data_IF_126869714957
#
_entry.id   IF_126869714957
#
_cell.length_a   1.000
_cell.length_b   1.000
_cell.length_c   1.000
_cell.angle_alpha   90.00
_cell.angle_beta   90.00
_cell.angle_gamma   90.00
#
_symmetry.space_group_name_H-M   'P 1'
#
loop_
_entity.id
_entity.type
_entity.pdbx_description
1 polymer ?
#
# COMPACT_ATOMS: atom_id res chain seq x y z
N UNK A 1 -25.20 -31.29 -31.27
CA UNK A 1 -24.20 -30.20 -31.57
C UNK A 1 -24.13 -29.78 -30.13
N UNK A 2 -23.04 -30.30 -29.22
CA UNK A 2 -23.31 -30.22 -28.02
C UNK A 2 -22.42 -28.48 -28.06
N UNK A 3 -23.04 -27.45 -26.92
CA UNK A 3 -22.95 -26.26 -26.45
C UNK A 3 -21.87 -26.30 -25.55
N UNK A 4 -20.61 -25.71 -26.06
CA UNK A 4 -19.32 -25.95 -24.79
C UNK A 4 -19.45 -24.87 -24.54
N UNK A 5 -19.80 -24.76 -22.97
CA UNK A 5 -20.12 -24.13 -21.94
C UNK A 5 -19.16 -23.95 -21.51
N UNK A 6 -18.26 -22.18 -21.57
CA UNK A 6 -16.97 -22.24 -21.01
C UNK A 6 -17.07 -21.39 -19.68
N UNK A 7 -16.74 -22.02 -18.46
CA UNK A 7 -17.44 -21.28 -17.16
C UNK A 7 -15.99 -20.38 -16.99
N UNK A 8 -15.33 -19.91 -17.89
CA UNK A 8 -13.90 -19.36 -17.23
C UNK A 8 -14.27 -17.72 -17.06
N UNK A 9 -15.48 -16.96 -17.02
CA UNK A 9 -15.76 -15.96 -16.65
C UNK A 9 -16.36 -15.82 -15.19
N UNK A 10 -16.60 -16.54 -14.46
CA UNK A 10 -17.35 -16.13 -13.71
C UNK A 10 -15.88 -15.49 -12.32
N UNK A 11 -15.20 -16.51 -12.69
CA UNK A 11 -14.03 -16.34 -11.00
C UNK A 11 -13.05 -14.83 -11.28
N UNK A 12 -12.78 -13.82 -11.91
CA UNK A 12 -12.54 -12.81 -12.51
C UNK A 12 -12.79 -11.94 -11.78
N UNK A 13 -14.08 -11.40 -11.77
CA UNK A 13 -14.59 -10.37 -11.04
C UNK A 13 -14.12 -10.06 -9.60
N UNK A 14 -14.27 -11.73 -9.05
CA UNK A 14 -13.98 -11.17 -7.60
C UNK A 14 -12.37 -11.34 -7.37
N UNK A 15 -11.57 -11.18 -8.16
CA UNK A 15 -10.60 -11.23 -7.64
C UNK A 15 -9.89 -10.06 -7.69
N UNK A 16 -10.06 -9.17 -9.49
CA UNK A 16 -9.86 -7.96 -9.41
C UNK A 16 -10.20 -6.80 -8.48
N UNK A 17 -11.74 -6.89 -7.83
CA UNK A 17 -12.48 -6.08 -6.95
C UNK A 17 -11.34 -6.06 -5.70
N UNK A 18 -11.25 -6.95 -5.26
CA UNK A 18 -10.23 -7.56 -4.38
C UNK A 18 -8.78 -6.19 -4.22
N UNK A 19 -8.28 -7.05 -5.29
CA UNK A 19 -7.24 -6.14 -5.75
C UNK A 19 -6.90 -4.96 -5.24
N UNK A 20 -8.33 -4.35 -6.25
CA UNK A 20 -8.63 -2.86 -6.52
C UNK A 20 -9.03 -2.13 -5.14
N UNK A 21 -9.46 -3.37 -4.17
CA UNK A 21 -9.83 -2.28 -2.36
C UNK A 21 -8.76 -2.63 -1.68
N UNK A 22 -7.80 -3.83 -1.97
CA UNK A 22 -5.96 -3.35 -1.52
C UNK A 22 -5.58 -1.91 -1.76
N UNK A 23 -5.26 -1.94 -3.24
CA UNK A 23 -4.66 -0.90 -3.71
C UNK A 23 -5.43 0.40 -3.15
N UNK A 24 -6.60 0.57 -3.14
CA UNK A 24 -7.12 2.09 -2.60
C UNK A 24 -7.04 1.72 -1.44
N UNK A 25 -7.17 1.01 -0.31
CA UNK A 25 -6.37 0.81 1.08
C UNK A 25 -4.69 1.00 1.43
N UNK A 26 -4.35 0.62 0.65
CA UNK A 26 -2.99 1.40 0.27
C UNK A 26 -1.90 2.90 0.34
N UNK A 27 -3.26 3.35 -0.77
CA UNK A 27 -2.96 4.39 -1.31
C UNK A 27 -3.40 5.23 0.16
N UNK A 28 -4.39 5.31 0.67
CA UNK A 28 -5.69 5.86 2.09
C UNK A 28 -4.29 5.92 2.96
N UNK A 29 -3.65 3.96 3.48
CA UNK A 29 -2.61 4.25 4.30
C UNK A 29 -1.67 5.57 4.24
N UNK A 30 -1.09 5.62 3.26
CA UNK A 30 -0.55 6.27 2.86
C UNK A 30 -0.09 7.66 3.18
N UNK A 31 -1.58 8.33 2.82
CA UNK A 31 -1.78 9.63 2.77
C UNK A 31 -2.36 9.87 4.19
N UNK A 32 -2.75 8.85 5.52
CA UNK A 32 -2.90 8.94 6.67
C UNK A 32 -1.95 9.21 7.11
N UNK A 33 -0.57 8.01 6.91
CA UNK A 33 0.16 8.05 8.00
C UNK A 33 1.05 9.73 7.60
N UNK A 34 1.13 10.38 6.50
CA UNK A 34 1.32 11.47 5.89
C UNK A 34 0.99 12.62 7.11
N UNK A 35 -0.45 12.62 7.03
CA UNK A 35 -1.27 13.12 7.67
C UNK A 35 -0.59 13.52 9.14
N UNK A 36 -0.43 12.50 9.77
CA UNK A 36 -0.20 11.81 10.82
C UNK A 36 0.85 12.62 11.06
N UNK A 37 2.17 12.13 10.47
CA UNK A 37 3.27 13.14 10.21
C UNK A 37 3.05 14.87 9.93
N UNK A 38 2.64 14.68 9.37
CA UNK A 38 2.30 16.92 9.01
C UNK A 38 2.07 17.26 10.43
N UNK A 39 0.80 16.69 10.77
CA UNK A 39 0.07 17.31 12.45
C UNK A 39 0.92 16.97 13.43
N UNK A 40 1.85 16.14 13.50
CA UNK A 40 2.85 15.87 14.53
C UNK A 40 3.69 17.02 14.56
N UNK A 41 4.30 17.81 13.26
CA UNK A 41 4.91 18.67 13.20
C UNK A 41 4.21 19.85 13.42
N UNK A 42 3.19 20.25 13.27
CA UNK A 42 1.85 21.64 13.30
C UNK A 42 2.00 22.01 12.08
N UNK A 43 2.15 21.42 10.86
CA UNK A 43 1.95 21.81 9.64
C UNK A 43 0.66 21.13 8.74
N UNK A 44 -0.27 20.59 9.43
CA UNK A 44 -1.50 20.05 9.18
C UNK A 44 -2.27 21.61 9.10
N UNK A 45 -2.77 22.21 8.24
CA UNK A 45 -3.73 23.43 8.53
C UNK A 45 -5.29 23.01 7.46
N UNK A 46 -5.46 21.83 8.42
CA UNK A 46 -7.04 21.83 7.97
C UNK A 46 -7.34 20.86 6.51
N UNK A 47 -8.58 21.43 5.70
CA UNK A 47 -8.40 21.27 4.16
C UNK A 47 -7.51 21.19 3.61
N UNK A 48 -7.13 22.86 3.57
CA UNK A 48 -6.19 23.31 2.38
C UNK A 48 -4.57 22.13 2.81
N UNK A 49 -4.77 21.46 3.40
CA UNK A 49 -2.98 20.83 4.03
C UNK A 49 -3.21 18.91 2.66
N UNK A 50 -4.50 18.92 2.58
CA UNK A 50 -4.44 17.98 1.38
C UNK A 50 -4.31 17.78 0.15
N UNK A 51 -3.74 19.34 -0.59
CA UNK A 51 -3.03 18.81 -1.63
C UNK A 51 -1.25 18.08 -0.99
N UNK A 52 -0.66 19.11 -0.20
CA UNK A 52 0.54 18.89 0.32
C UNK A 52 0.71 17.36 0.99
N UNK A 53 -0.15 16.78 1.65
CA UNK A 53 -0.34 15.70 1.91
C UNK A 53 -0.33 14.46 0.39
N UNK A 54 -0.92 15.08 -0.53
CA UNK A 54 -0.86 14.08 -1.54
C UNK A 54 0.44 14.04 -2.40
N UNK A 55 1.03 15.19 -2.26
CA UNK A 55 1.94 15.34 -2.76
C UNK A 55 3.62 14.79 -1.94
N UNK A 56 3.35 14.95 -0.65
CA UNK A 56 4.68 14.37 -0.05
C UNK A 56 4.28 12.53 -0.01
N UNK A 57 3.40 11.99 0.27
CA UNK A 57 2.57 10.61 0.57
C UNK A 57 2.90 10.07 -1.27
N UNK A 58 3.17 10.59 -2.35
CA UNK A 58 2.98 10.48 -3.58
C UNK A 58 4.50 9.51 -4.31
N UNK A 59 5.37 9.85 -3.48
CA UNK A 59 6.73 9.43 -4.31
C UNK A 59 6.68 8.23 -3.65
N UNK A 60 5.91 7.76 -2.14
CA UNK A 60 6.08 5.92 -1.41
C UNK A 60 5.03 5.57 -2.22
N UNK A 61 3.98 5.90 -2.38
CA UNK A 61 3.16 5.16 -3.00
C UNK A 61 3.41 4.75 -4.18
N UNK A 62 4.55 5.28 -5.42
CA UNK A 62 5.09 5.19 -6.68
C UNK A 62 6.04 3.95 -5.92
N UNK A 63 6.93 3.99 -5.25
CA UNK A 63 7.30 3.44 -4.93
C UNK A 63 7.03 1.99 -4.67
N UNK A 64 5.86 2.10 -3.62
CA UNK A 64 5.24 1.19 -3.60
C UNK A 64 4.60 -0.42 -4.53
N UNK A 65 3.65 0.99 -5.69
CA UNK A 65 3.23 0.21 -6.50
C UNK A 65 4.17 -0.35 -7.70
N UNK A 66 5.88 -0.10 -7.82
CA UNK A 66 6.18 -0.11 -8.79
C UNK A 66 6.72 -1.65 -8.37
N UNK A 67 6.55 -2.15 -6.93
CA UNK A 67 7.38 -3.50 -6.34
C UNK A 67 6.33 -4.42 -5.80
N UNK A 68 5.48 -3.98 -4.87
CA UNK A 68 4.15 -4.67 -4.75
C UNK A 68 3.49 -5.43 -5.42
N UNK A 69 3.13 -4.94 -6.93
CA UNK A 69 1.98 -5.97 -7.61
C UNK A 69 3.81 -7.40 -8.16
N UNK A 70 5.35 -6.80 -8.24
CA UNK A 70 6.25 -7.70 -8.63
C UNK A 70 6.39 -8.34 -7.62
N UNK A 71 6.27 -8.37 -6.29
CA UNK A 71 6.46 -9.30 -5.14
C UNK A 71 5.27 -10.04 -5.06
N UNK A 72 4.01 -9.72 -5.72
CA UNK A 72 2.71 -10.78 -5.70
C UNK A 72 1.91 -10.51 -4.83
N UNK A 73 2.08 -9.34 -3.87
CA UNK A 73 1.44 -8.38 -2.72
C UNK A 73 -0.21 -8.41 -3.17
N UNK A 74 -0.65 -8.61 -4.26
CA UNK A 74 -2.01 -8.45 -4.72
C UNK A 74 -2.40 -9.67 -4.98
N UNK A 75 -1.42 -10.79 -5.38
CA UNK A 75 -2.47 -12.49 -5.78
C UNK A 75 -3.34 -12.94 -4.88
N UNK A 76 -4.35 -13.33 -5.76
CA UNK A 76 -5.33 -13.50 -4.88
C UNK A 76 -5.16 -14.83 -3.69
N UNK A 77 -4.10 -15.80 -4.29
CA UNK A 77 -3.70 -16.78 -3.47
C UNK A 77 -2.99 -16.36 -2.63
N UNK A 78 -2.19 -14.82 -2.35
CA UNK A 78 -1.11 -14.70 -1.08
C UNK A 78 -2.02 -13.82 -0.43
N UNK A 79 -3.48 -13.14 -0.69
CA UNK A 79 -4.53 -12.44 -0.46
C UNK A 79 -4.75 -12.97 0.74
N UNK A 80 -5.48 -14.38 0.00
CA UNK A 80 -6.29 -15.27 1.09
C UNK A 80 -5.65 -16.42 2.00
N UNK A 81 -4.00 -15.95 2.47
CA UNK A 81 -2.90 -16.52 3.41
C UNK A 81 -2.60 -15.15 4.36
N UNK A 82 -3.13 -14.97 5.40
CA UNK A 82 -2.69 -14.02 6.25
C UNK A 82 -1.21 -13.56 6.24
N UNK A 83 -0.46 -14.91 7.04
CA UNK A 83 1.02 -14.99 6.86
C UNK A 83 2.03 -14.70 5.77
N UNK A 84 1.21 -15.19 4.39
CA UNK A 84 2.15 -14.93 2.87
C UNK A 84 1.69 -13.37 2.63
N UNK A 85 0.57 -13.37 2.59
CA UNK A 85 0.38 -11.36 2.45
C UNK A 85 1.19 -10.39 3.79
N UNK A 86 1.42 -10.47 4.87
CA UNK A 86 2.17 -9.49 5.51
C UNK A 86 4.07 -9.97 5.39
N UNK A 87 4.01 -10.93 4.94
CA UNK A 87 5.66 -11.53 4.29
C UNK A 87 5.78 -10.54 3.10
N UNK A 88 5.05 -10.72 1.92
CA UNK A 88 5.41 -9.81 0.71
C UNK A 88 4.93 -8.50 0.94
N UNK A 89 3.88 -8.31 1.83
CA UNK A 89 3.78 -6.58 1.91
C UNK A 89 5.12 -6.11 2.51
N UNK A 90 5.65 -6.90 3.67
CA UNK A 90 6.98 -6.70 4.08
C UNK A 90 8.06 -6.17 3.37
N UNK A 91 8.52 -7.55 2.34
CA UNK A 91 9.61 -7.49 1.31
C UNK A 91 9.20 -6.44 0.66
N UNK A 92 7.75 -6.37 -0.22
CA UNK A 92 7.91 -5.68 -1.32
C UNK A 92 7.98 -4.53 -0.45
N UNK A 93 7.88 -3.31 0.88
CA UNK A 93 8.06 -2.15 0.88
C UNK A 93 9.68 -1.84 1.40
N UNK A 94 10.50 -2.69 2.23
CA UNK A 94 11.87 -2.86 2.24
C UNK A 94 12.04 -2.56 0.82
N UNK A 95 12.08 -3.20 0.10
CA UNK A 95 13.19 -2.83 -1.52
C UNK A 95 11.64 -1.31 -1.22
N UNK A 96 10.41 -1.13 -1.89
CA UNK A 96 9.77 0.01 -2.19
C UNK A 96 9.80 1.62 -1.73
N UNK A 97 10.34 1.07 0.12
CA UNK A 97 10.55 2.38 0.77
C UNK A 97 12.00 3.29 0.18
N UNK A 98 13.20 2.62 -0.28
CA UNK A 98 14.32 3.19 -0.91
C UNK A 98 13.63 3.79 -2.35
N UNK A 99 13.32 3.07 -2.95
CA UNK A 99 12.50 4.07 -4.03
C UNK A 99 12.15 5.38 -4.21
N UNK A 100 10.85 5.31 -2.90
CA UNK A 100 10.14 6.23 -2.51
C UNK A 100 10.94 7.15 -2.10
N UNK A 101 11.88 7.01 -1.30
CA UNK A 101 12.53 8.13 -0.73
C UNK A 101 13.76 8.66 -1.37
N UNK A 102 14.48 8.03 -2.62
CA UNK A 102 15.17 8.30 -3.50
C UNK A 102 14.07 9.59 -4.84
N UNK A 103 13.00 9.05 -4.96
CA UNK A 103 11.78 9.92 -5.71
C UNK A 103 11.84 11.31 -5.07
N UNK A 104 11.55 10.92 -3.52
CA UNK A 104 11.23 12.30 -2.39
C UNK A 104 12.24 13.25 -2.94
N UNK A 105 13.34 12.68 -2.23
CA UNK A 105 14.81 13.33 -2.50
C UNK A 105 14.72 14.01 -4.01
N UNK A 106 14.91 13.21 -4.94
CA UNK A 106 14.52 14.55 -6.06
C UNK A 106 13.70 15.12 -6.64
N UNK A 107 12.58 14.72 -6.45
CA UNK A 107 11.42 15.79 -6.33
C UNK A 107 11.50 17.49 -5.60
N UNK A 108 12.03 16.83 -4.40
CA UNK A 108 12.09 18.30 -3.05
C UNK A 108 13.57 18.91 -3.31
N UNK A 109 14.10 18.18 -4.13
CA UNK A 109 16.25 19.07 -4.37
C UNK A 109 16.82 19.11 -2.55
N UNK A 110 16.07 17.60 -1.49
CA UNK A 110 16.98 17.77 -0.44
C UNK A 110 17.59 16.53 -0.41
N UNK A 111 18.46 16.54 0.63
CA UNK A 111 19.12 15.12 1.07
C UNK A 111 18.27 14.43 1.68
N UNK A 112 18.59 13.20 1.72
CA UNK A 112 17.58 11.92 2.55
C UNK A 112 18.51 11.82 4.35
N UNK A 113 17.42 12.57 5.21
CA UNK A 113 17.95 12.63 6.48
C UNK A 113 17.41 11.16 7.26
N UNK A 114 18.88 10.34 7.68
CA UNK A 114 18.63 9.43 8.53
C UNK A 114 17.70 8.98 9.08
N UNK A 115 17.16 10.19 10.03
CA UNK A 115 16.06 9.57 11.25
C UNK A 115 14.79 9.88 9.91
N UNK A 116 14.36 10.63 9.15
CA UNK A 116 13.29 11.13 8.21
C UNK A 116 13.27 8.96 7.72
N UNK A 117 14.09 8.59 7.26
CA UNK A 117 14.53 7.50 6.13
C UNK A 117 14.00 6.36 7.55
N UNK A 118 14.27 6.21 8.25
CA UNK A 118 14.02 5.31 9.34
C UNK A 118 12.64 5.73 9.65
N UNK A 119 12.38 6.68 9.94
CA UNK A 119 10.70 7.10 10.67
C UNK A 119 9.83 6.29 9.38
N UNK A 120 9.96 7.03 8.20
CA UNK A 120 9.40 6.66 7.34
C UNK A 120 9.11 4.91 6.76
N UNK A 121 10.21 4.63 7.07
CA UNK A 121 10.59 2.99 6.78
C UNK A 121 9.59 2.08 8.08
N UNK A 122 9.56 2.75 9.16
CA UNK A 122 8.85 1.58 10.42
C UNK A 122 7.47 2.26 10.38
N UNK A 123 7.09 3.59 10.21
CA UNK A 123 6.07 3.90 10.48
C UNK A 123 4.88 3.38 9.22
N UNK A 124 5.31 3.67 8.11
CA UNK A 124 4.15 2.69 6.63
C UNK A 124 4.10 1.37 6.86
N UNK A 125 5.72 0.55 7.54
CA UNK A 125 5.05 -0.60 7.68
C UNK A 125 4.26 -1.41 8.52
N UNK A 126 4.65 -0.69 9.48
CA UNK A 126 3.56 -0.53 10.62
C UNK A 126 2.24 -1.09 9.77
N UNK A 127 1.75 0.17 9.45
CA UNK A 127 0.42 0.65 8.81
C UNK A 127 0.13 -0.14 7.84
N UNK A 128 1.32 -0.59 6.69
CA UNK A 128 0.67 -0.82 5.60
C UNK A 128 0.49 -2.41 6.07
N UNK A 129 1.11 -3.24 7.40
CA UNK A 129 0.81 -4.71 7.75
C UNK A 129 0.11 -4.26 8.62
N UNK A 130 -0.69 -3.39 9.48
CA UNK A 130 -1.93 -3.29 10.14
C UNK A 130 -3.02 -3.14 9.21
N UNK A 131 -3.68 -2.54 8.30
CA UNK A 131 -4.22 -2.31 7.19
C UNK A 131 -4.65 -3.43 6.42
N UNK A 132 -3.46 -4.15 6.15
CA UNK A 132 -3.58 -5.73 5.72
C UNK A 132 -3.78 -6.59 6.30
N UNK A 133 -3.71 -6.61 7.61
CA UNK A 133 -3.73 -7.69 8.36
C UNK A 133 -4.93 -7.57 8.92
N UNK A 134 -5.71 -6.82 9.12
CA UNK A 134 -7.22 -6.46 9.39
C UNK A 134 -8.19 -6.64 7.77
N UNK A 135 -7.52 -6.18 6.69
CA UNK A 135 -8.07 -6.80 5.79
C UNK A 135 -8.27 -8.19 5.62
N UNK A 136 -7.22 -9.38 5.78
CA UNK A 136 -7.14 -10.57 5.64
C UNK A 136 -7.96 -10.97 6.83
N UNK A 137 -7.91 -10.52 7.75
CA UNK A 137 -9.23 -11.43 9.22
C UNK A 137 -10.17 -10.93 8.06
N UNK A 138 -10.99 -9.35 8.52
CA UNK A 138 -12.27 -9.67 7.79
C UNK A 138 -12.46 -10.43 6.45
N UNK A 139 -11.81 -10.67 5.98
CA UNK A 139 -11.96 -11.27 4.16
C UNK A 139 -12.14 -12.76 5.05
N UNK A 140 -11.13 -13.40 5.82
CA UNK A 140 -11.59 -14.92 6.41
C UNK A 140 -12.73 -14.84 7.18
N UNK A 141 -13.35 -13.80 7.55
CA UNK A 141 -14.78 -14.14 7.92
C UNK A 141 -15.60 -13.99 7.32
N UNK A 142 -15.63 -14.03 6.26
CA UNK A 142 -16.61 -13.75 5.26
C UNK A 142 -16.79 -14.93 4.28
N UNK A 143 -15.70 -15.71 4.57
CA UNK A 143 -15.46 -17.32 3.94
C UNK A 143 -15.93 -18.57 4.54
N UNK A 144 -16.11 -18.23 5.96
CA UNK A 144 -16.27 -18.88 6.83
C UNK A 144 -17.99 -19.32 7.02
#
# INVERSE_FOLDING_TARGET
>A
MASIDHPERATAAPSVRRSALLAAGDVLAFHIITAIGLAGHGELTGIAALPTVAEIAAPFAIGWFAVAPLAGAFRAEVAARPRRMLARTALAWLIGCPIGLLLWSLIRQKPIQPSFAIVTLITNMVMLLGWRGVFAWLAGRRGA
#
